data_IF_465916844223
#
_entry.id   IF_465916844223
#
_cell.length_a   1.000
_cell.length_b   1.000
_cell.length_c   1.000
_cell.angle_alpha   90.00
_cell.angle_beta   90.00
_cell.angle_gamma   90.00
#
_symmetry.space_group_name_H-M   'P 1'
#
loop_
_entity.id
_entity.type
_entity.pdbx_description
1 polymer ?
#
# COMPACT_ATOMS: atom_id res chain seq x y z
N UNK A 1 15.32 3.32 0.06
CA UNK A 1 15.01 4.84 -0.71
C UNK A 1 14.73 5.49 0.47
N UNK A 2 15.34 6.59 0.75
CA UNK A 2 15.19 7.43 1.56
C UNK A 2 13.91 8.02 2.58
N UNK A 3 13.40 8.64 3.43
CA UNK A 3 12.10 8.67 4.42
C UNK A 3 11.61 9.98 3.24
N UNK A 4 10.67 10.68 3.38
CA UNK A 4 10.09 11.87 2.17
C UNK A 4 10.06 11.36 1.13
N UNK A 5 10.67 10.38 0.34
CA UNK A 5 10.61 10.43 -1.27
C UNK A 5 9.57 9.46 -1.42
N UNK A 6 9.00 9.87 -2.69
CA UNK A 6 8.16 9.49 -3.64
C UNK A 6 8.01 7.74 -4.03
N UNK A 7 7.44 7.00 -3.12
CA UNK A 7 7.39 5.78 -4.18
C UNK A 7 6.65 5.41 -5.04
N UNK A 8 6.90 4.37 -6.23
CA UNK A 8 5.79 4.03 -7.60
C UNK A 8 6.22 2.67 -7.65
N UNK A 9 5.40 2.36 -7.47
CA UNK A 9 5.14 0.82 -7.95
C UNK A 9 3.69 0.23 -9.09
N UNK A 10 4.73 0.03 -10.17
CA UNK A 10 3.79 -0.66 -11.29
C UNK A 10 2.94 -1.57 -11.19
N UNK A 11 2.03 -2.48 -11.46
CA UNK A 11 1.13 -3.75 -11.38
C UNK A 11 0.54 -4.25 -12.80
N UNK A 12 0.49 -4.88 -12.53
CA UNK A 12 -0.63 -5.76 -14.13
C UNK A 12 -1.88 -5.89 -13.60
N UNK A 13 -2.89 -4.76 -13.69
CA UNK A 13 -4.35 -3.94 -13.52
C UNK A 13 -4.89 -4.85 -12.28
N UNK A 14 -4.28 -4.56 -10.87
CA UNK A 14 -4.93 -4.72 -10.05
C UNK A 14 -6.11 -4.62 -9.36
N UNK A 15 -6.25 -5.19 -8.67
CA UNK A 15 -7.98 -5.43 -7.87
C UNK A 15 -8.00 -4.93 -6.22
N UNK A 16 -6.62 -5.40 -5.59
CA UNK A 16 -6.23 -5.04 -4.34
C UNK A 16 -4.86 -4.79 -4.18
N UNK A 17 -4.56 -4.24 -3.78
CA UNK A 17 -3.15 -4.72 -3.15
C UNK A 17 -2.73 -4.83 -1.74
N UNK A 18 -2.15 -5.76 -1.49
CA UNK A 18 -1.58 -6.23 -0.11
C UNK A 18 -0.29 -5.55 0.36
N UNK A 19 -0.29 -5.28 1.80
CA UNK A 19 0.97 -4.69 2.23
C UNK A 19 1.49 -5.69 3.74
N UNK A 20 2.52 -5.72 3.90
CA UNK A 20 3.01 -7.01 5.07
C UNK A 20 4.16 -5.66 5.79
N UNK A 21 3.91 -4.94 6.46
CA UNK A 21 4.51 -4.17 7.34
C UNK A 21 5.37 -4.08 9.07
N UNK A 22 5.47 -3.17 9.41
CA UNK A 22 5.52 -3.48 10.82
C UNK A 22 4.74 -1.96 11.52
N UNK A 23 4.43 -2.06 12.61
CA UNK A 23 4.07 -0.76 12.99
C UNK A 23 5.17 -0.29 14.02
N UNK A 24 5.11 0.68 14.91
CA UNK A 24 6.15 1.71 15.44
C UNK A 24 6.77 0.74 16.76
N UNK A 25 5.54 -0.54 17.25
CA UNK A 25 6.07 -1.41 18.49
C UNK A 25 6.62 -2.38 17.66
N UNK A 26 6.75 -2.86 16.53
CA UNK A 26 7.44 -3.80 15.55
C UNK A 26 7.12 -4.94 15.28
N UNK A 27 5.28 -4.72 15.60
CA UNK A 27 4.53 -5.84 15.26
C UNK A 27 4.25 -5.81 13.72
N UNK A 28 3.88 -6.91 13.23
CA UNK A 28 4.05 -7.56 11.60
C UNK A 28 2.42 -6.84 11.67
N UNK A 29 1.55 -6.15 10.42
CA UNK A 29 0.57 -5.50 10.17
C UNK A 29 0.17 -6.30 8.14
N UNK A 30 -0.62 -6.80 8.38
CA UNK A 30 -1.29 -7.13 6.80
C UNK A 30 -2.23 -6.25 6.60
N UNK A 31 -2.21 -5.19 5.73
CA UNK A 31 -3.00 -4.64 5.60
C UNK A 31 -3.62 -4.54 3.72
N UNK A 32 -4.44 -4.32 3.59
CA UNK A 32 -5.33 -4.27 2.36
C UNK A 32 -4.95 -2.98 1.68
N UNK A 33 -5.45 -2.75 0.15
CA UNK A 33 -5.68 -1.11 -0.65
C UNK A 33 -6.81 -1.91 -1.05
N UNK A 34 -8.14 -1.36 -1.61
CA UNK A 34 -8.78 -1.73 -2.62
C UNK A 34 -8.92 -0.47 -3.26
N UNK A 35 -8.45 -0.98 -4.85
CA UNK A 35 -8.44 -0.09 -5.66
C UNK A 35 -10.34 0.58 -5.94
N UNK A 36 -10.06 1.83 -6.20
CA UNK A 36 -11.54 2.55 -6.37
C UNK A 36 -12.43 2.09 -7.33
N UNK A 37 -13.80 1.65 -7.28
CA UNK A 37 -14.32 1.32 -8.78
C UNK A 37 -15.60 2.47 -8.20
N UNK A 38 -16.41 2.26 -9.43
CA UNK A 38 -18.16 2.90 -9.15
C UNK A 38 -19.16 2.12 -8.10
N UNK A 39 -18.49 0.90 -7.54
CA UNK A 39 -19.01 0.00 -7.07
C UNK A 39 -18.65 -0.09 -5.29
N UNK A 40 -17.67 0.38 -4.98
CA UNK A 40 -16.72 0.28 -3.96
C UNK A 40 -16.68 1.45 -2.92
N UNK A 41 -17.23 2.46 -3.55
CA UNK A 41 -16.64 3.91 -3.14
C UNK A 41 -16.10 4.10 -1.44
N UNK A 42 -17.24 3.07 -0.50
CA UNK A 42 -17.11 3.27 0.25
C UNK A 42 -15.73 2.68 1.37
N UNK A 43 -15.40 1.54 0.85
CA UNK A 43 -14.29 0.48 1.25
C UNK A 43 -12.95 0.82 0.37
N UNK A 44 -12.48 1.84 -0.82
CA UNK A 44 -11.52 1.92 -1.12
C UNK A 44 -10.65 3.08 -1.15
N UNK A 45 -9.41 3.06 -2.08
CA UNK A 45 -8.44 4.52 -1.83
C UNK A 45 -7.67 4.54 -0.30
N UNK A 46 -7.66 3.90 0.58
CA UNK A 46 -6.92 3.49 1.41
C UNK A 46 -6.82 2.52 2.01
N UNK A 47 -5.51 2.39 2.72
CA UNK A 47 -5.06 0.78 3.73
C UNK A 47 -6.08 0.61 5.00
N UNK A 48 -6.88 -0.33 5.07
CA UNK A 48 -7.25 -1.22 5.81
C UNK A 48 -6.60 -2.39 6.40
N UNK A 49 -6.37 -2.54 7.65
CA UNK A 49 -5.55 -3.80 8.51
C UNK A 49 -6.60 -4.89 8.56
N UNK A 50 -6.52 -6.05 8.13
CA UNK A 50 -7.40 -6.77 7.88
C UNK A 50 -7.73 -7.40 9.04
N UNK A 51 -7.28 -7.58 9.89
CA UNK A 51 -7.27 -8.12 11.07
C UNK A 51 -8.92 -6.85 11.74
N UNK A 52 -8.08 -5.76 11.87
CA UNK A 52 -9.13 -5.08 12.70
C UNK A 52 -10.10 -4.33 11.98
N UNK A 53 -9.97 -4.06 11.22
CA UNK A 53 -10.86 -3.50 9.94
C UNK A 53 -10.86 -2.00 10.19
N UNK A 54 -9.76 -1.41 10.94
CA UNK A 54 -9.45 0.08 10.88
C UNK A 54 -8.64 0.63 9.73
N UNK A 55 -8.50 1.54 9.31
CA UNK A 55 -7.76 2.64 8.47
C UNK A 55 -6.51 2.49 8.76
N UNK A 56 -5.78 2.78 8.48
CA UNK A 56 -4.29 2.67 8.57
C UNK A 56 -3.43 3.20 7.34
N UNK A 57 -2.20 3.14 7.79
CA UNK A 57 -0.90 3.23 6.30
C UNK A 57 -0.63 4.61 6.17
N UNK A 58 -0.19 5.02 5.31
CA UNK A 58 -0.11 6.72 4.06
C UNK A 58 -1.33 6.88 3.39
N UNK A 59 -1.17 8.36 3.11
CA UNK A 59 -2.00 8.40 1.97
C UNK A 59 -1.54 8.04 0.73
N UNK A 60 -1.91 7.27 0.07
CA UNK A 60 -1.76 6.15 -1.20
C UNK A 60 -2.91 6.81 -2.67
N UNK A 61 -2.07 7.03 -3.32
CA UNK A 61 -3.12 7.56 -4.82
C UNK A 61 -2.77 5.95 -5.84
N UNK A 62 -3.92 5.66 -6.11
CA UNK A 62 -3.50 4.78 -7.63
C UNK A 62 -4.29 5.59 -8.91
N UNK A 63 -2.55 5.31 -10.34
CA UNK A 63 -3.00 5.71 -11.24
C UNK A 63 -3.82 4.76 -12.10
N UNK A 64 -4.65 4.76 -12.51
CA UNK A 64 -5.73 3.15 -12.94
C UNK A 64 -4.71 3.52 -14.86
N UNK A 65 -4.63 4.40 -15.36
CA UNK A 65 -4.10 4.58 -16.46
C UNK A 65 -2.57 3.91 -16.64
N UNK A 66 -2.13 3.78 -15.55
CA UNK A 66 -0.63 3.62 -15.09
C UNK A 66 -0.52 2.19 -14.60
N UNK A 67 -1.55 1.98 -14.03
CA UNK A 67 -1.81 0.82 -13.19
C UNK A 67 -0.61 0.60 -12.00
N UNK A 68 -0.52 2.03 -11.17
CA UNK A 68 0.53 2.37 -10.56
C UNK A 68 0.22 2.87 -9.13
N UNK A 69 0.82 2.57 -8.18
CA UNK A 69 0.24 2.49 -6.34
C UNK A 69 1.68 3.93 -5.98
N UNK A 70 0.91 4.70 -5.97
CA UNK A 70 2.11 6.10 -5.36
C UNK A 70 1.36 6.47 -4.19
N UNK A 71 2.75 6.21 -3.47
CA UNK A 71 3.32 6.91 -1.78
C UNK A 71 3.96 8.15 -2.39
N UNK A 72 3.41 9.32 -1.53
CA UNK A 72 3.83 10.62 -2.50
C UNK A 72 5.27 11.20 -1.43
N UNK A 73 5.06 10.79 -0.17
CA UNK A 73 6.00 10.93 0.67
C UNK A 73 5.70 9.57 1.69
N UNK A 74 7.04 8.49 1.52
CA UNK A 74 7.64 7.50 2.55
C UNK A 74 7.56 8.21 3.87
N UNK A 75 7.53 6.94 4.90
CA UNK A 75 8.20 7.12 6.35
C UNK A 75 8.50 5.26 6.34
N UNK A 76 9.35 5.08 7.53
CA UNK A 76 10.48 4.33 7.89
C UNK A 76 8.88 2.90 7.75
N UNK A 77 8.14 3.20 8.71
CA UNK A 77 6.88 2.37 8.81
C UNK A 77 6.13 1.67 7.43
N UNK A 78 6.48 2.58 6.50
CA UNK A 78 6.02 1.97 5.00
C UNK A 78 6.47 0.87 3.90
N UNK A 79 7.99 0.31 4.56
CA UNK A 79 8.72 -0.20 4.44
C UNK A 79 8.71 -1.96 4.83
N UNK A 80 8.50 -2.88 4.01
CA UNK A 80 8.09 -4.25 3.57
C UNK A 80 7.91 -4.44 2.29
N UNK A 81 6.25 -5.71 2.62
CA UNK A 81 6.44 -6.16 1.81
C UNK A 81 5.28 -5.65 0.99
N UNK A 82 4.98 -5.27 -0.30
CA UNK A 82 3.83 -5.42 -1.14
C UNK A 82 3.17 -6.02 -2.28
N UNK A 83 2.14 -6.55 -2.40
CA UNK A 83 1.83 -7.51 -3.52
C UNK A 83 0.21 -6.67 -3.86
N UNK A 84 0.21 -7.74 -5.15
CA UNK A 84 -0.93 -7.42 -5.81
C UNK A 84 -1.53 -8.81 -5.44
N UNK A 85 -3.13 -8.90 -6.39
CA UNK A 85 -4.15 -10.14 -6.19
C UNK A 85 -2.97 -11.20 -7.21
N UNK A 86 -2.17 -11.05 -7.90
CA UNK A 86 -1.48 -12.32 -8.93
C UNK A 86 -0.36 -12.33 -8.10
N UNK A 87 -0.03 -11.92 -6.94
CA UNK A 87 1.21 -12.40 -6.32
C UNK A 87 2.61 -11.62 -6.72
N UNK A 88 2.24 -10.43 -7.80
CA UNK A 88 3.68 -9.79 -8.17
C UNK A 88 4.19 -8.99 -6.71
N UNK A 89 5.26 -9.46 -6.66
CA UNK A 89 5.96 -9.16 -5.39
C UNK A 89 6.92 -8.01 -5.17
N UNK A 90 6.94 -6.94 -4.53
CA UNK A 90 7.93 -5.68 -4.29
C UNK A 90 8.44 -5.48 -3.17
N UNK A 91 9.58 -5.28 -2.93
CA UNK A 91 10.20 -5.23 -1.36
C UNK A 91 10.91 -3.83 -1.36
N UNK A 92 9.83 -3.62 -0.76
CA UNK A 92 10.51 -1.36 -0.62
C UNK A 92 11.64 -2.02 0.90
N UNK A 93 12.31 -0.97 0.86
CA UNK A 93 13.61 -0.71 1.96
C UNK A 93 13.66 0.78 1.77
N UNK A 94 13.31 1.21 3.37
CA UNK A 94 13.45 2.84 3.81
C UNK A 94 14.39 2.75 4.70
N UNK A 95 15.32 3.98 4.08
CA UNK A 95 16.48 4.30 4.68
C UNK A 95 16.05 5.95 5.69
N UNK A 96 16.83 6.09 7.22
CA UNK A 96 16.38 7.57 7.69
C UNK A 96 17.27 8.41 6.73
#
# INVERSE_FOLDING_TARGET
MPVGDRLEIEYYSPKKLERFVKNAKGVEQHQVYRICNGNNKAKCGFWENIKTKKKVGPTTNYNKKKNMMVIPKVKLLDAGTYRDNYYDTVYVYIEK
#
